data_IF_767377132889
#
_entry.id   IF_767377132889
#
_cell.length_a   1.000
_cell.length_b   1.000
_cell.length_c   1.000
_cell.angle_alpha   90.00
_cell.angle_beta   90.00
_cell.angle_gamma   90.00
#
_symmetry.space_group_name_H-M   'P 1'
#
loop_
_entity.id
_entity.type
_entity.pdbx_description
1 polymer ?
#
# COMPACT_ATOMS: atom_id res chain seq x y z
N UNK A 1 36.12 -46.01 26.44
CA UNK A 1 36.33 -44.90 25.51
C UNK A 1 35.30 -45.13 24.58
N UNK A 2 34.37 -44.67 25.22
CA UNK A 2 32.84 -44.58 24.29
C UNK A 2 32.95 -43.22 23.59
N UNK A 3 32.34 -43.51 22.45
CA UNK A 3 32.29 -42.90 20.96
C UNK A 3 31.02 -42.38 21.95
N UNK A 4 31.20 -41.17 21.59
CA UNK A 4 30.41 -39.84 21.77
C UNK A 4 29.35 -40.17 20.13
N UNK A 5 28.08 -40.36 19.87
CA UNK A 5 27.41 -40.04 19.03
C UNK A 5 27.38 -38.24 18.52
N UNK A 6 27.74 -37.67 17.73
CA UNK A 6 28.08 -36.38 17.51
C UNK A 6 26.83 -36.23 17.06
N UNK A 7 25.89 -35.85 17.50
CA UNK A 7 24.47 -35.66 17.49
C UNK A 7 24.48 -34.48 16.43
N UNK A 8 23.97 -34.44 15.58
CA UNK A 8 24.19 -33.33 14.46
C UNK A 8 23.37 -32.58 14.54
N UNK A 9 23.71 -31.19 15.28
CA UNK A 9 23.28 -29.29 15.66
C UNK A 9 22.77 -29.31 14.43
N UNK A 10 21.91 -30.37 13.59
CA UNK A 10 20.28 -30.09 12.68
C UNK A 10 19.55 -29.50 13.41
N UNK A 11 19.80 -28.77 14.71
CA UNK A 11 18.25 -27.61 15.78
C UNK A 11 17.87 -27.15 14.26
N UNK A 12 16.41 -27.56 13.92
CA UNK A 12 15.33 -27.14 14.36
C UNK A 12 15.13 -25.25 13.33
N UNK A 13 15.94 -25.53 12.31
CA UNK A 13 15.65 -24.71 11.57
C UNK A 13 14.64 -24.81 10.24
N UNK A 14 13.54 -24.29 10.66
CA UNK A 14 12.54 -23.96 9.81
C UNK A 14 11.75 -24.94 9.13
N UNK A 15 10.61 -25.53 10.73
CA UNK A 15 9.76 -26.73 10.07
C UNK A 15 8.70 -26.34 8.88
N UNK A 16 8.52 -24.98 8.45
CA UNK A 16 7.84 -24.21 7.66
C UNK A 16 8.49 -24.10 5.79
N UNK A 17 9.83 -24.03 5.78
CA UNK A 17 10.59 -24.58 4.65
C UNK A 17 10.70 -23.07 4.16
N UNK A 18 10.73 -21.78 4.58
CA UNK A 18 10.56 -20.70 4.42
C UNK A 18 11.44 -20.18 3.28
N UNK A 19 12.84 -20.34 3.45
CA UNK A 19 13.89 -20.17 2.04
C UNK A 19 13.29 -21.22 1.06
N UNK A 20 12.30 -21.85 0.89
CA UNK A 20 11.71 -23.01 -0.39
C UNK A 20 10.62 -21.92 -0.47
N UNK A 21 9.93 -21.45 0.25
CA UNK A 21 8.50 -20.74 -0.01
C UNK A 21 8.92 -19.11 -0.73
N UNK A 22 9.72 -18.52 0.18
CA UNK A 22 9.75 -17.36 -0.67
C UNK A 22 11.08 -17.58 -1.59
N UNK A 23 11.72 -18.35 -2.35
CA UNK A 23 11.97 -18.27 -3.14
C UNK A 23 11.37 -18.90 -4.91
N UNK A 24 10.25 -19.80 -4.09
CA UNK A 24 9.20 -20.22 -5.49
C UNK A 24 8.24 -19.03 -5.02
N UNK A 25 7.84 -18.19 -4.55
CA UNK A 25 6.84 -16.68 -4.87
C UNK A 25 8.06 -15.98 -5.35
N UNK A 26 9.32 -15.73 -5.41
CA UNK A 26 10.16 -14.97 -6.09
C UNK A 26 10.16 -15.32 -7.63
N UNK A 27 10.11 -16.73 -7.59
CA UNK A 27 9.91 -16.95 -9.20
C UNK A 27 8.41 -16.68 -9.91
N UNK A 28 7.49 -17.48 -9.13
CA UNK A 28 6.07 -16.72 -9.23
C UNK A 28 5.97 -15.23 -9.58
N UNK A 29 6.51 -14.32 -9.33
CA UNK A 29 6.72 -12.98 -8.94
C UNK A 29 7.06 -12.78 -10.22
N UNK A 30 8.48 -13.37 -10.53
CA UNK A 30 9.88 -12.83 -12.26
C UNK A 30 9.03 -13.65 -13.07
N UNK A 31 8.22 -14.44 -13.01
CA UNK A 31 7.04 -15.11 -13.92
C UNK A 31 5.71 -14.65 -14.38
N UNK A 32 5.57 -13.65 -13.40
CA UNK A 32 4.08 -12.97 -13.66
C UNK A 32 5.05 -11.55 -14.36
N UNK A 33 5.47 -11.07 -13.67
CA UNK A 33 6.39 -9.37 -14.49
C UNK A 33 6.77 -10.12 -15.77
N UNK A 34 7.04 -11.10 -16.02
CA UNK A 34 7.71 -11.40 -17.75
C UNK A 34 6.21 -11.04 -18.30
N UNK A 35 5.08 -12.12 -18.03
CA UNK A 35 4.14 -11.70 -18.53
C UNK A 35 3.50 -10.73 -18.66
N UNK A 36 3.19 -9.95 -18.17
CA UNK A 36 2.72 -8.52 -17.45
C UNK A 36 3.48 -7.66 -17.77
N UNK A 37 4.75 -7.69 -18.63
CA UNK A 37 5.55 -6.24 -18.71
C UNK A 37 4.96 -5.03 -19.20
N UNK A 38 3.91 -4.96 -20.25
CA UNK A 38 3.44 -4.10 -20.60
C UNK A 38 2.00 -3.41 -19.30
N UNK A 39 1.69 -4.08 -18.70
CA UNK A 39 0.94 -3.52 -17.32
C UNK A 39 1.99 -2.72 -16.61
N UNK A 40 2.77 -3.79 -15.78
CA UNK A 40 3.83 -3.60 -14.89
C UNK A 40 5.13 -2.08 -15.71
N UNK A 41 4.49 -1.57 -16.50
CA UNK A 41 5.42 -0.51 -17.42
C UNK A 41 6.34 0.66 -16.70
N UNK A 42 7.73 0.16 -17.03
CA UNK A 42 8.90 1.08 -16.03
C UNK A 42 8.68 1.94 -14.80
N UNK A 43 7.73 2.07 -14.18
CA UNK A 43 7.70 2.70 -13.15
C UNK A 43 7.77 2.02 -11.99
N UNK A 44 7.95 0.53 -11.88
CA UNK A 44 7.66 -0.40 -10.54
C UNK A 44 6.91 0.62 -9.38
N UNK A 45 6.23 0.85 -9.78
CA UNK A 45 5.46 1.82 -8.77
C UNK A 45 4.18 0.98 -8.40
N UNK A 46 3.36 1.83 -7.46
CA UNK A 46 1.92 1.29 -6.94
C UNK A 46 1.13 1.30 -8.35
N UNK A 47 0.50 0.77 -9.10
CA UNK A 47 -0.42 1.17 -10.17
C UNK A 47 -1.57 0.91 -9.42
N UNK A 48 -2.10 0.68 -9.02
CA UNK A 48 -3.33 0.22 -7.77
C UNK A 48 -3.68 1.15 -6.97
N UNK A 49 -4.50 1.79 -6.18
CA UNK A 49 -4.89 2.28 -5.21
C UNK A 49 -4.92 1.10 -3.59
N UNK A 50 -3.95 1.64 -3.20
CA UNK A 50 -3.94 0.80 -1.91
C UNK A 50 -5.04 0.80 -0.99
N UNK A 51 -5.40 -0.10 -0.51
CA UNK A 51 -6.51 -0.23 0.27
C UNK A 51 -5.99 0.24 1.65
N UNK A 52 -4.67 0.09 2.32
CA UNK A 52 -4.70 0.43 3.48
C UNK A 52 -4.74 2.01 3.51
N UNK A 53 -4.11 2.98 2.37
CA UNK A 53 -4.10 4.29 2.26
C UNK A 53 -5.97 4.78 1.84
N UNK A 54 -6.47 4.49 1.67
CA UNK A 54 -7.84 4.40 1.15
C UNK A 54 -8.18 4.44 2.74
N UNK A 55 -7.95 3.40 3.56
CA UNK A 55 -8.63 3.43 4.70
C UNK A 55 -8.08 4.57 5.77
N UNK A 56 -6.86 4.70 5.66
CA UNK A 56 -6.29 6.14 6.57
C UNK A 56 -6.88 7.39 6.41
N UNK A 57 -7.52 7.81 4.36
CA UNK A 57 -7.97 8.86 3.84
C UNK A 57 -9.40 8.61 4.86
N UNK A 58 -10.45 7.55 4.37
CA UNK A 58 -11.50 7.27 5.50
C UNK A 58 -11.51 7.83 6.55
N UNK A 59 -10.41 7.56 7.86
CA UNK A 59 -10.59 7.69 9.11
C UNK A 59 -10.14 8.92 9.21
N UNK A 60 -9.46 10.04 8.40
CA UNK A 60 -8.90 11.12 8.21
C UNK A 60 -10.41 12.20 8.03
N UNK A 61 -10.67 11.81 7.00
CA UNK A 61 -12.07 12.56 6.66
C UNK A 61 -13.11 12.29 7.37
N UNK A 62 -13.69 10.93 8.20
CA UNK A 62 -14.26 10.99 9.51
C UNK A 62 -14.14 11.60 10.58
N UNK A 63 -12.82 11.83 10.78
CA UNK A 63 -12.01 12.52 11.70
C UNK A 63 -12.17 14.35 12.05
N UNK A 64 -12.42 14.60 10.58
CA UNK A 64 -12.91 16.01 10.33
C UNK A 64 -13.72 16.06 10.23
N UNK A 65 -15.06 15.79 9.87
CA UNK A 65 -15.98 15.61 9.90
C UNK A 65 -16.79 15.52 11.48
N UNK A 66 -16.38 14.81 12.18
CA UNK A 66 -16.96 14.33 13.65
C UNK A 66 -15.98 14.60 14.74
N UNK A 67 -15.05 15.99 14.62
CA UNK A 67 -13.68 16.03 15.61
C UNK A 67 -13.90 15.86 16.36
N UNK A 68 -15.30 16.28 17.48
CA UNK A 68 -15.03 16.01 18.92
C UNK A 68 -15.51 14.43 19.38
N UNK A 69 -15.93 13.28 18.15
CA UNK A 69 -16.08 11.83 18.35
C UNK A 69 -14.81 11.52 18.10
N UNK A 70 -14.27 11.66 16.76
CA UNK A 70 -13.75 10.63 15.86
C UNK A 70 -12.01 11.23 15.56
N UNK A 71 -12.03 12.60 16.42
CA UNK A 71 -10.82 13.29 16.04
C UNK A 71 -9.53 13.39 17.36
N UNK A 72 -8.66 13.68 17.28
CA UNK A 72 -7.81 13.37 19.02
C UNK A 72 -8.77 13.57 19.69
N UNK A 73 -8.04 12.85 21.02
CA UNK A 73 -8.07 12.76 22.73
C UNK A 73 -8.33 13.99 23.08
N UNK A 74 -6.87 14.91 22.77
CA UNK A 74 -6.87 15.94 23.57
C UNK A 74 -7.39 17.37 22.41
N UNK A 75 -8.22 17.15 21.45
CA UNK A 75 -8.39 18.48 20.47
C UNK A 75 -9.56 19.52 21.43
N UNK A 76 -9.45 20.74 21.15
CA UNK A 76 -10.35 21.43 22.04
C UNK A 76 -10.65 22.43 21.11
N UNK A 77 -11.92 22.89 21.54
CA UNK A 77 -13.15 23.61 20.65
C UNK A 77 -12.16 24.58 19.95
N UNK A 78 -11.06 25.39 20.50
CA UNK A 78 -10.37 26.56 20.21
C UNK A 78 -9.41 26.19 18.91
N UNK A 79 -9.17 24.79 19.02
CA UNK A 79 -8.11 24.32 17.96
C UNK A 79 -8.60 23.49 16.56
N UNK A 80 -10.51 23.58 16.96
CA UNK A 80 -10.74 22.71 16.53
C UNK A 80 -11.17 22.71 14.32
N UNK A 81 -10.93 24.09 14.34
CA UNK A 81 -10.55 25.08 12.75
C UNK A 81 -9.29 24.24 12.29
N UNK A 82 -8.40 24.46 12.63
CA UNK A 82 -7.47 24.44 12.29
C UNK A 82 -6.92 22.77 12.34
N UNK A 83 -7.60 21.79 13.21
CA UNK A 83 -7.03 20.13 12.98
C UNK A 83 -8.23 20.26 11.66
N UNK A 84 -9.88 20.55 11.83
CA UNK A 84 -10.14 20.43 10.32
C UNK A 84 -9.40 20.91 8.90
N UNK A 85 -9.48 21.97 9.19
CA UNK A 85 -8.45 22.35 7.78
C UNK A 85 -7.42 21.71 7.20
N UNK A 86 -6.22 21.28 8.49
CA UNK A 86 -5.15 20.49 8.38
C UNK A 86 -5.50 18.94 7.54
N UNK A 87 -6.45 18.66 8.72
CA UNK A 87 -7.29 17.03 8.43
C UNK A 87 -7.82 17.15 7.36
N UNK A 88 -8.38 17.94 6.80
CA UNK A 88 -9.05 17.79 5.29
C UNK A 88 -8.51 18.16 4.03
N UNK A 89 -7.07 19.04 4.57
CA UNK A 89 -5.99 18.67 3.31
C UNK A 89 -5.56 17.93 2.63
N UNK A 90 -4.95 17.18 4.08
CA UNK A 90 -4.45 15.91 3.74
C UNK A 90 -4.97 14.64 3.47
N UNK A 91 -6.14 14.44 3.86
CA UNK A 91 -7.01 13.81 3.52
C UNK A 91 -7.78 13.85 1.66
N UNK A 92 -7.69 15.03 1.47
CA UNK A 92 -7.78 15.28 0.06
C UNK A 92 -6.95 15.02 -0.76
N UNK A 93 -5.62 15.67 -0.36
CA UNK A 93 -4.77 15.50 -1.64
C UNK A 93 -4.11 13.88 -1.52
N UNK A 94 -4.55 13.22 -0.61
CA UNK A 94 -4.04 11.75 -0.45
C UNK A 94 -5.35 10.89 -1.90
N UNK A 95 -6.51 11.32 -1.19
CA UNK A 95 -7.74 10.85 -2.03
C UNK A 95 -7.18 11.06 -3.43
N UNK A 96 -6.73 12.39 -3.74
CA UNK A 96 -7.02 12.69 -5.39
C UNK A 96 -5.08 11.83 -6.04
N UNK A 97 -4.57 12.04 -5.48
CA UNK A 97 -3.52 10.92 -5.10
C UNK A 97 -3.85 9.56 -5.76
N UNK A 98 -4.89 8.62 -4.93
CA UNK A 98 -5.16 7.58 -5.18
C UNK A 98 -6.30 7.00 -6.12
N UNK A 99 -7.33 8.48 -6.30
CA UNK A 99 -8.01 8.34 -7.90
C UNK A 99 -7.16 8.52 -9.12
N UNK A 100 -5.63 9.47 -8.65
CA UNK A 100 -5.26 9.35 -10.19
C UNK A 100 -4.43 8.18 -10.31
N UNK A 101 -4.28 7.34 -9.36
CA UNK A 101 -3.22 5.38 -9.59
C UNK A 101 -4.78 4.70 -10.41
N UNK A 102 -5.97 5.06 -9.98
CA UNK A 102 -6.79 4.48 -10.13
C UNK A 102 -7.39 4.79 -11.44
N UNK A 103 -7.87 6.32 -12.03
CA UNK A 103 -7.58 6.32 -13.39
C UNK A 103 -6.67 5.66 -14.25
N UNK A 104 -5.30 5.94 -14.09
CA UNK A 104 -4.24 5.64 -15.02
C UNK A 104 -4.33 4.22 -15.22
N UNK A 105 -4.57 3.62 -14.13
CA UNK A 105 -4.67 1.90 -14.25
C UNK A 105 -5.80 1.77 -15.08
N UNK A 106 -6.87 1.93 -15.21
CA UNK A 106 -8.03 2.24 -16.21
C UNK A 106 -7.82 2.78 -17.57
N UNK A 107 -7.30 3.76 -17.59
CA UNK A 107 -6.80 4.22 -19.07
C UNK A 107 -5.63 3.68 -19.78
N UNK A 108 -4.79 3.14 -18.23
CA UNK A 108 -3.29 1.90 -19.71
C UNK A 108 -4.28 0.60 -19.99
N UNK A 109 -5.50 0.24 -19.36
CA UNK A 109 -6.11 -0.96 -19.52
C UNK A 109 -7.00 -0.90 -20.97
N UNK A 110 -7.59 0.52 -21.24
CA UNK A 110 -8.28 0.84 -22.33
C UNK A 110 -7.56 1.12 -23.83
N UNK A 111 -6.27 1.24 -23.47
CA UNK A 111 -5.16 1.71 -24.06
C UNK A 111 -5.05 3.10 -24.77
N UNK A 112 -5.66 4.25 -23.54
CA UNK A 112 -6.24 5.72 -23.67
C UNK A 112 -5.04 6.57 -23.34
N UNK A 113 -4.50 7.31 -23.85
CA UNK A 113 -3.60 8.66 -23.30
C UNK A 113 -3.64 9.48 -21.78
N UNK A 114 -2.67 8.78 -21.34
CA UNK A 114 -2.48 9.46 -19.83
C UNK A 114 -2.17 10.63 -19.48
N UNK A 115 -1.73 11.52 -20.87
CA UNK A 115 -1.47 12.82 -20.60
C UNK A 115 -2.92 13.59 -20.37
N UNK A 116 -4.20 13.11 -20.92
CA UNK A 116 -5.43 13.61 -20.76
C UNK A 116 -6.05 13.51 -18.74
N UNK A 117 -5.03 12.76 -18.47
CA UNK A 117 -5.72 12.26 -16.81
C UNK A 117 -5.93 13.28 -16.19
N UNK A 118 -4.15 13.85 -15.92
CA UNK A 118 -3.76 14.32 -15.16
C UNK A 118 -4.36 16.00 -15.54
N UNK A 119 -4.75 16.78 -16.15
CA UNK A 119 -5.34 17.84 -16.37
C UNK A 119 -7.01 18.10 -16.14
N UNK A 120 -7.36 16.50 -15.87
CA UNK A 120 -9.10 16.94 -15.29
C UNK A 120 -9.57 16.25 -14.35
N UNK A 121 -7.99 16.39 -13.28
CA UNK A 121 -7.97 16.13 -11.86
C UNK A 121 -7.43 16.66 -11.32
#
# INVERSE_FOLDING_TARGET
>A
MSDIPEASADGRSSHWQLQRIVSQLRGAREDWRARNRRVSGEHGGRELPSRAAMGEILEALSGALFPMRLGPVDLREESEDFYVGHTLDVALNALLAQARLELRYVAHQQGGDLNSIDGRA
#
